data_IF_887059521507
#
_entry.id   IF_887059521507
#
_cell.length_a   1.000
_cell.length_b   1.000
_cell.length_c   1.000
_cell.angle_alpha   90.00
_cell.angle_beta   90.00
_cell.angle_gamma   90.00
#
_symmetry.space_group_name_H-M   'P 1'
#
loop_
_entity.id
_entity.type
_entity.pdbx_description
1 polymer ?
#
# COMPACT_ATOMS: atom_id res chain seq x y z
N UNK A 1 -13.05 -9.32 2.30
CA UNK A 1 -14.59 -9.53 3.59
C UNK A 1 -14.79 -10.25 4.58
N UNK A 2 -13.27 -11.26 4.92
CA UNK A 2 -13.52 -12.38 5.98
C UNK A 2 -11.91 -12.12 6.56
N UNK A 3 -12.02 -11.36 7.89
CA UNK A 3 -11.04 -11.15 8.54
C UNK A 3 -10.04 -12.56 9.37
N UNK A 4 -11.03 -13.69 9.63
CA UNK A 4 -10.32 -15.47 10.26
C UNK A 4 -11.78 -16.17 10.05
N UNK A 5 -12.66 -16.26 9.09
CA UNK A 5 -13.25 -17.27 8.58
C UNK A 5 -12.02 -18.59 8.05
N UNK A 6 -11.73 -19.24 9.33
CA UNK A 6 -10.78 -20.48 9.32
C UNK A 6 -11.48 -21.55 8.41
N UNK A 7 -11.24 -22.36 7.38
CA UNK A 7 -11.97 -23.74 7.21
C UNK A 7 -11.04 -24.95 8.25
N UNK A 8 -11.31 -25.81 8.06
CA UNK A 8 -11.17 -26.66 9.29
C UNK A 8 -9.61 -26.83 9.31
N UNK A 9 -8.53 -26.43 9.05
CA UNK A 9 -6.99 -26.94 9.34
C UNK A 9 -6.70 -25.45 8.15
N UNK A 10 -6.51 -24.21 8.85
CA UNK A 10 -6.11 -23.03 8.28
C UNK A 10 -4.38 -23.17 8.42
N UNK A 11 -4.09 -23.78 8.68
CA UNK A 11 -2.54 -23.45 9.06
C UNK A 11 -2.14 -24.53 8.31
N UNK A 12 -2.24 -25.67 7.52
CA UNK A 12 -2.06 -26.62 6.75
C UNK A 12 -2.60 -26.40 5.45
N UNK A 13 -3.98 -26.31 5.08
CA UNK A 13 -5.16 -26.08 4.58
C UNK A 13 -5.51 -25.01 4.23
N UNK A 14 -5.26 -23.99 2.94
CA UNK A 14 -6.22 -22.39 2.94
C UNK A 14 -7.11 -22.58 2.07
N UNK A 15 -7.74 -23.70 1.31
CA UNK A 15 -8.11 -24.00 0.45
C UNK A 15 -9.86 -24.00 1.29
N UNK A 16 -10.85 -23.74 0.48
CA UNK A 16 -12.13 -23.78 0.80
C UNK A 16 -12.92 -24.36 -0.31
N UNK A 17 -14.32 -24.97 -0.19
CA UNK A 17 -15.07 -25.40 -0.81
C UNK A 17 -15.42 -24.59 -2.18
N UNK A 18 -15.95 -23.35 -2.28
CA UNK A 18 -15.69 -22.45 -2.93
C UNK A 18 -14.71 -21.16 -2.72
N UNK A 19 -13.82 -20.27 -3.76
CA UNK A 19 -12.80 -19.21 -3.93
C UNK A 19 -11.70 -19.70 -4.20
N UNK A 20 -10.87 -19.06 -4.86
CA UNK A 20 -9.38 -19.01 -4.35
C UNK A 20 -8.66 -19.11 -3.11
N UNK A 21 -8.38 -19.63 -2.66
CA UNK A 21 -7.36 -20.43 -1.66
C UNK A 21 -6.73 -18.96 -0.60
N UNK A 22 -6.99 -19.11 0.16
CA UNK A 22 -6.99 -18.02 1.33
C UNK A 22 -8.25 -16.96 1.48
N UNK A 23 -8.79 -17.08 0.81
CA UNK A 23 -9.52 -16.16 0.25
C UNK A 23 -10.93 -15.77 2.00
N UNK A 24 -10.70 -16.26 2.57
CA UNK A 24 -12.15 -16.50 3.70
C UNK A 24 -11.08 -15.96 4.80
N UNK A 25 -10.02 -15.53 4.77
CA UNK A 25 -9.15 -14.87 6.18
C UNK A 25 -7.75 -14.34 5.80
N UNK A 26 -7.13 -13.45 6.52
CA UNK A 26 -6.05 -12.74 6.47
C UNK A 26 -5.03 -13.17 7.82
N UNK A 27 -5.63 -13.99 9.15
CA UNK A 27 -4.95 -14.24 9.68
C UNK A 27 -4.74 -15.92 10.38
N UNK A 28 -3.43 -16.08 10.70
CA UNK A 28 -3.62 -17.37 11.02
C UNK A 28 -3.62 -17.76 12.96
N UNK A 29 -4.57 -19.13 13.52
CA UNK A 29 -4.96 -19.06 14.58
C UNK A 29 -3.58 -18.52 15.59
N UNK A 30 -3.76 -18.45 16.54
CA UNK A 30 -2.49 -18.10 17.97
C UNK A 30 -2.10 -16.66 17.55
N UNK A 31 -2.72 -15.85 16.94
CA UNK A 31 -2.56 -14.34 16.85
C UNK A 31 -1.27 -14.05 15.88
N UNK A 32 -1.33 -15.45 14.96
CA UNK A 32 -0.06 -15.21 14.33
C UNK A 32 -0.64 -14.34 12.72
N UNK A 33 0.15 -13.61 12.35
CA UNK A 33 -0.33 -12.66 10.96
C UNK A 33 0.07 -13.16 10.02
N UNK A 34 -0.19 -13.05 8.73
CA UNK A 34 0.18 -13.58 7.56
C UNK A 34 1.36 -12.17 6.70
N UNK A 35 1.39 -12.48 5.03
CA UNK A 35 2.66 -11.71 4.69
C UNK A 35 1.21 -11.12 4.12
N UNK A 36 0.20 -11.40 3.39
CA UNK A 36 -0.98 -10.61 2.92
C UNK A 36 -1.66 -9.41 3.95
N UNK A 37 -1.60 -9.89 5.15
CA UNK A 37 -1.91 -8.92 6.04
C UNK A 37 -0.98 -7.98 6.51
N UNK A 38 0.51 -8.29 6.90
CA UNK A 38 1.69 -7.43 6.81
C UNK A 38 1.48 -6.15 5.65
N UNK A 39 1.49 -7.04 4.57
CA UNK A 39 1.38 -6.22 3.08
C UNK A 39 0.64 -4.98 3.38
N UNK A 40 -0.70 -5.58 3.70
CA UNK A 40 -1.87 -4.83 3.73
C UNK A 40 -1.57 -3.40 4.97
N UNK A 41 -0.63 -4.02 5.63
CA UNK A 41 -0.80 -2.83 6.63
C UNK A 41 0.27 -2.06 6.39
N UNK A 42 1.12 -2.36 5.79
CA UNK A 42 2.66 -1.63 5.30
C UNK A 42 1.51 -0.58 4.16
N UNK A 43 0.77 -1.22 3.47
CA UNK A 43 0.49 -0.31 2.50
C UNK A 43 -0.67 1.23 2.89
N UNK A 44 -1.64 0.79 4.33
CA UNK A 44 -1.85 1.61 4.74
C UNK A 44 -1.04 2.68 5.59
N UNK A 45 0.14 2.39 6.29
CA UNK A 45 1.23 3.35 6.68
C UNK A 45 1.91 3.93 5.49
N UNK A 46 1.96 3.57 4.58
CA UNK A 46 2.27 4.67 3.31
C UNK A 46 1.40 5.60 2.60
N UNK A 47 -0.23 5.43 2.91
CA UNK A 47 -1.13 6.04 2.32
C UNK A 47 -1.10 7.00 3.91
N UNK A 48 -1.10 6.53 5.13
CA UNK A 48 -1.13 7.87 5.80
C UNK A 48 0.32 8.50 5.35
N UNK A 49 1.52 8.45 5.49
CA UNK A 49 2.76 9.06 5.15
C UNK A 49 2.58 9.96 4.07
N UNK A 50 1.77 9.20 2.83
CA UNK A 50 0.87 10.26 1.75
C UNK A 50 0.09 11.37 1.87
N UNK A 51 -0.45 10.72 3.01
CA UNK A 51 -1.89 12.23 3.90
C UNK A 51 -0.81 13.31 4.89
N UNK A 52 -0.08 12.80 5.29
CA UNK A 52 0.78 13.82 6.20
C UNK A 52 2.05 14.86 5.12
N UNK A 53 2.13 14.35 4.20
CA UNK A 53 3.03 15.54 3.10
C UNK A 53 1.90 15.44 1.83
N UNK A 54 1.30 15.56 1.95
CA UNK A 54 -0.17 16.33 1.11
C UNK A 54 -0.33 17.51 1.82
N UNK A 55 -0.52 17.67 3.40
CA UNK A 55 -0.81 18.51 4.45
C UNK A 55 0.80 19.51 4.30
N UNK A 56 1.69 18.79 4.75
CA UNK A 56 2.85 19.13 4.65
C UNK A 56 3.43 20.04 3.28
N UNK A 57 3.28 19.60 2.46
CA UNK A 57 3.73 20.24 1.24
C UNK A 57 2.66 21.64 1.00
N UNK A 58 1.25 21.36 1.40
CA UNK A 58 0.05 22.51 1.40
C UNK A 58 -0.04 23.47 2.00
N UNK A 59 1.47 23.55 3.17
CA UNK A 59 1.53 24.35 4.14
C UNK A 59 2.75 25.39 3.72
N UNK A 60 3.79 24.23 2.72
CA UNK A 60 4.86 25.24 2.28
C UNK A 60 5.19 26.19 0.99
N UNK A 61 4.72 27.39 0.75
CA UNK A 61 4.94 28.09 -0.49
C UNK A 61 5.62 27.70 -1.34
N UNK A 62 7.52 27.36 -1.33
CA UNK A 62 8.15 27.19 -1.75
C UNK A 62 7.62 26.55 -2.94
N UNK A 63 8.30 26.63 -4.28
CA UNK A 63 7.99 26.32 -6.39
C UNK A 63 8.48 24.58 -5.67
N UNK A 64 9.26 24.47 -5.18
CA UNK A 64 9.83 22.77 -4.76
C UNK A 64 8.76 21.83 -3.98
N UNK A 65 8.32 23.05 -3.21
CA UNK A 65 7.49 22.13 -2.76
C UNK A 65 5.38 21.81 -3.85
N UNK A 66 5.72 22.72 -4.29
CA UNK A 66 4.17 22.92 -5.20
C UNK A 66 4.82 21.65 -6.01
N UNK A 67 6.13 21.84 -6.94
CA UNK A 67 6.45 20.72 -7.89
C UNK A 67 6.16 19.91 -7.43
N UNK A 68 6.89 19.12 -6.03
CA UNK A 68 6.99 17.71 -5.17
C UNK A 68 5.35 17.14 -4.87
N UNK A 69 4.55 18.82 -4.97
CA UNK A 69 2.95 17.92 -4.98
C UNK A 69 2.39 17.11 -6.20
N UNK A 70 2.42 17.82 -7.53
CA UNK A 70 2.32 18.02 -8.92
C UNK A 70 2.79 16.24 -8.72
N UNK A 71 3.92 16.27 -8.92
CA UNK A 71 4.78 15.13 -9.02
C UNK A 71 4.01 14.19 -8.42
N UNK A 72 3.78 13.56 -7.01
CA UNK A 72 2.93 13.00 -6.42
C UNK A 72 1.72 12.54 -6.80
N UNK A 73 1.15 13.65 -6.91
CA UNK A 73 -0.43 13.61 -7.50
C UNK A 73 -0.33 12.89 -8.78
N UNK A 74 0.37 13.03 -9.64
CA UNK A 74 0.51 12.60 -10.87
C UNK A 74 0.70 11.41 -10.96
N UNK A 75 2.29 10.69 -10.55
CA UNK A 75 2.42 9.25 -10.05
C UNK A 75 0.88 8.27 -9.16
N UNK A 76 0.29 8.85 -8.41
CA UNK A 76 -0.85 8.23 -7.94
C UNK A 76 -1.73 8.18 -8.24
N UNK A 77 -2.21 9.31 -9.77
CA UNK A 77 -3.13 9.26 -10.84
C UNK A 77 -3.00 8.14 -11.22
N UNK A 78 -1.88 7.91 -11.87
CA UNK A 78 -1.20 7.14 -12.69
C UNK A 78 -1.16 5.20 -12.47
N UNK A 79 -1.41 5.58 -11.34
CA UNK A 79 -2.00 3.94 -10.22
C UNK A 79 -3.70 3.43 -10.43
N UNK A 80 -4.20 2.90 -11.60
CA UNK A 80 -5.57 2.58 -11.79
C UNK A 80 -5.66 1.47 -12.19
N UNK A 81 -7.02 1.20 -12.83
CA UNK A 81 -7.23 -0.14 -12.75
C UNK A 81 -6.85 -1.11 -14.31
N UNK A 82 -5.87 -0.24 -14.97
CA UNK A 82 -5.15 -0.92 -16.22
C UNK A 82 -3.99 -0.56 -16.04
N UNK A 83 -3.00 0.30 -14.64
CA UNK A 83 -1.69 0.11 -14.59
C UNK A 83 -1.08 -1.20 -14.75
N UNK A 84 -1.34 -2.76 -14.16
CA UNK A 84 -1.00 -3.96 -14.09
C UNK A 84 -0.98 -4.34 -15.49
N UNK A 85 -1.55 -3.89 -16.40
CA UNK A 85 -1.37 -4.38 -18.19
C UNK A 85 0.33 -4.43 -18.42
N UNK A 86 0.98 -2.74 -18.25
CA UNK A 86 1.68 -2.70 -18.40
C UNK A 86 2.94 -2.75 -17.45
N UNK A 87 2.89 -2.57 -16.31
CA UNK A 87 3.59 -2.49 -15.01
C UNK A 87 3.36 -3.36 -13.95
N UNK A 88 4.79 -3.97 -13.17
CA UNK A 88 4.18 -5.05 -12.24
C UNK A 88 3.49 -4.43 -11.11
N UNK A 89 3.13 -4.78 -10.35
CA UNK A 89 2.25 -4.50 -8.47
C UNK A 89 3.49 -4.27 -7.89
N UNK A 90 4.72 -5.15 -7.83
CA UNK A 90 5.94 -4.35 -7.14
C UNK A 90 6.63 -3.74 -7.48
N UNK A 91 7.00 -3.06 -8.70
CA UNK A 91 7.53 -1.52 -9.50
C UNK A 91 6.96 -1.35 -9.00
N UNK A 92 5.58 -0.65 -9.22
CA UNK A 92 4.80 -0.13 -8.81
C UNK A 92 4.67 0.98 -7.16
N UNK A 93 4.93 -0.07 -6.47
CA UNK A 93 4.79 -0.43 -4.71
C UNK A 93 6.04 0.68 -4.55
N UNK A 94 7.41 -0.15 -5.27
CA UNK A 94 9.02 -0.18 -4.95
C UNK A 94 9.01 1.69 -5.73
N UNK A 95 8.55 2.19 -6.51
CA UNK A 95 8.78 3.33 -6.99
C UNK A 95 7.97 4.34 -6.49
N UNK A 96 6.92 4.21 -6.29
CA UNK A 96 5.69 4.76 -4.88
C UNK A 96 6.58 4.90 -3.80
N UNK A 97 7.09 4.04 -3.22
CA UNK A 97 8.04 4.31 -1.77
C UNK A 97 9.47 5.33 -2.06
N UNK A 98 9.74 5.18 -3.34
CA UNK A 98 11.74 5.94 -3.58
C UNK A 98 11.01 7.32 -3.82
N UNK A 99 9.30 7.68 -4.10
CA UNK A 99 8.91 9.08 -4.34
C UNK A 99 8.68 9.75 -3.19
N UNK A 100 8.10 8.85 -2.21
CA UNK A 100 7.89 9.36 -1.00
C UNK A 100 8.67 9.52 0.18
N UNK A 101 9.95 8.92 -0.21
CA UNK A 101 11.23 9.24 0.78
C UNK A 101 11.82 10.37 0.38
N UNK A 102 11.70 10.28 -1.30
CA UNK A 102 12.46 11.54 -1.66
C UNK A 102 11.38 12.83 -1.48
N UNK A 103 10.25 13.19 -1.38
CA UNK A 103 10.15 14.54 -1.21
C UNK A 103 9.79 14.17 0.46
N UNK A 104 10.03 13.47 1.25
CA UNK A 104 9.92 13.72 2.82
C UNK A 104 11.55 14.49 2.86
N UNK A 105 12.37 14.45 2.30
CA UNK A 105 13.46 15.00 2.68
C UNK A 105 13.97 16.49 1.99
N UNK A 106 12.98 16.80 1.05
CA UNK A 106 12.48 18.44 0.64
C UNK A 106 11.99 19.46 1.76
N UNK A 107 11.38 18.53 2.33
CA UNK A 107 10.88 19.27 3.95
C UNK A 107 11.61 19.41 4.87
N UNK A 108 12.79 18.83 5.08
CA UNK A 108 14.02 18.85 6.04
C UNK A 108 15.06 19.91 5.89
N UNK A 109 14.90 20.90 4.94
CA UNK A 109 15.91 21.95 4.35
C UNK A 109 14.70 23.10 4.82
#
# INVERSE_FOLDING_TARGET
>A
WAYNSWPEKPVYDSRFISWPSGDTYFVYPGARSSIRFEKLIEGIQDYEKIRILRYELSQNPSMQAAEAEIRLNSYLRSINATSLDSVTAKDIIRHGKLLVEEISRIQIK
#
